data_IF_844195262611
#
_entry.id   IF_844195262611
#
_cell.length_a   1.000
_cell.length_b   1.000
_cell.length_c   1.000
_cell.angle_alpha   90.00
_cell.angle_beta   90.00
_cell.angle_gamma   90.00
#
_symmetry.space_group_name_H-M   'P 1'
#
loop_
_entity.id
_entity.type
_entity.pdbx_description
1 polymer ?
#
# COMPACT_ATOMS: atom_id res chain seq x y z
N UNK A 1 -13.12 -28.76 -22.74
CA UNK A 1 -13.14 -28.07 -21.61
C UNK A 1 -12.56 -28.79 -20.57
N UNK A 2 -11.48 -28.69 -19.81
CA UNK A 2 -10.67 -29.39 -18.73
C UNK A 2 -11.90 -29.06 -17.53
N UNK A 3 -12.18 -29.47 -16.86
CA UNK A 3 -12.80 -29.23 -15.41
C UNK A 3 -11.78 -28.55 -14.22
N UNK A 4 -11.42 -27.58 -13.60
CA UNK A 4 -11.01 -27.77 -12.34
C UNK A 4 -11.75 -27.83 -10.90
N UNK A 5 -11.55 -28.68 -10.06
CA UNK A 5 -12.08 -28.74 -9.12
C UNK A 5 -10.93 -27.74 -7.72
N UNK A 6 -11.76 -26.89 -7.01
CA UNK A 6 -11.59 -26.56 -6.20
C UNK A 6 -11.90 -26.77 -4.58
N UNK A 7 -11.26 -26.89 -3.73
CA UNK A 7 -12.14 -27.17 -2.59
C UNK A 7 -11.35 -25.91 -1.21
N UNK A 8 -12.20 -26.19 -0.55
CA UNK A 8 -12.11 -24.55 0.66
C UNK A 8 -12.04 -25.60 2.13
N UNK A 9 -11.24 -25.87 2.98
CA UNK A 9 -11.60 -26.64 4.20
C UNK A 9 -10.98 -25.49 5.61
N UNK A 10 -11.99 -24.76 5.97
CA UNK A 10 -11.64 -23.59 7.21
C UNK A 10 -10.58 -24.17 8.49
N UNK A 11 -11.24 -25.52 8.53
CA UNK A 11 -10.27 -25.95 9.83
C UNK A 11 -8.89 -26.18 9.57
N UNK A 12 -8.51 -26.31 8.16
CA UNK A 12 -7.39 -26.56 7.65
C UNK A 12 -6.33 -25.25 7.68
N UNK A 13 -5.99 -24.93 8.90
CA UNK A 13 -5.04 -23.50 9.24
C UNK A 13 -3.55 -24.01 9.10
N UNK A 14 -3.12 -23.05 7.94
CA UNK A 14 -1.54 -23.65 7.67
C UNK A 14 -0.95 -22.43 8.94
N UNK A 15 -1.56 -21.44 9.26
CA UNK A 15 -0.50 -20.08 10.39
C UNK A 15 -1.33 -18.87 9.87
N UNK A 16 -0.71 -18.19 10.64
CA UNK A 16 -1.40 -16.58 10.78
C UNK A 16 -0.73 -16.10 9.33
N UNK A 17 -0.96 -14.83 9.03
CA UNK A 17 -0.38 -14.17 7.88
C UNK A 17 -0.08 -13.14 8.66
N UNK A 18 1.49 -12.71 8.01
CA UNK A 18 1.66 -11.59 8.68
C UNK A 18 0.87 -10.38 7.97
N UNK A 19 1.02 -8.96 8.75
CA UNK A 19 0.53 -8.01 8.26
C UNK A 19 1.77 -7.51 7.47
N UNK A 20 2.58 -7.45 7.72
CA UNK A 20 4.24 -6.86 6.51
C UNK A 20 4.37 -7.63 5.77
N UNK A 21 3.29 -8.79 4.68
CA UNK A 21 2.94 -9.23 3.69
C UNK A 21 2.52 -7.93 2.67
N UNK A 22 1.47 -6.79 3.30
CA UNK A 22 0.80 -5.79 2.50
C UNK A 22 1.78 -4.27 2.77
N UNK A 23 2.90 -4.16 3.15
CA UNK A 23 3.95 -3.57 2.98
C UNK A 23 4.10 -3.00 2.32
N UNK A 24 4.35 -1.81 1.77
CA UNK A 24 4.89 -0.69 0.58
C UNK A 24 6.02 -0.30 0.56
N UNK A 25 6.79 0.11 -0.73
CA UNK A 25 7.75 0.31 -0.29
C UNK A 25 8.23 2.37 -1.14
N UNK A 26 8.74 3.01 -0.47
CA UNK A 26 9.09 4.34 -1.08
C UNK A 26 10.60 5.19 -0.67
N UNK A 27 11.27 5.57 -1.97
CA UNK A 27 12.27 5.99 -1.93
C UNK A 27 12.64 7.02 -2.78
N UNK A 28 13.62 7.63 -2.26
CA UNK A 28 13.89 8.88 -2.75
C UNK A 28 14.57 8.98 -4.96
N UNK A 29 13.28 8.60 -5.05
CA UNK A 29 13.44 8.01 -6.80
C UNK A 29 12.33 8.86 -7.24
N UNK A 30 12.49 9.59 -8.21
CA UNK A 30 11.54 10.58 -9.10
C UNK A 30 11.11 11.23 -8.45
N UNK A 31 9.57 11.62 -7.79
CA UNK A 31 8.50 11.76 -7.69
C UNK A 31 7.60 10.89 -6.70
N UNK A 32 8.64 10.36 -6.20
CA UNK A 32 7.92 9.72 -4.95
C UNK A 32 7.68 10.05 -3.87
N UNK A 33 8.84 10.80 -3.45
CA UNK A 33 8.88 11.69 -2.35
C UNK A 33 8.47 13.11 -2.37
N UNK A 34 9.47 13.92 -3.12
CA UNK A 34 9.09 15.71 -3.88
C UNK A 34 7.99 15.14 -4.91
N UNK A 35 7.21 16.24 -4.83
CA UNK A 35 6.19 16.28 -5.41
C UNK A 35 5.28 14.77 -5.51
N UNK A 36 5.34 14.31 -4.74
CA UNK A 36 4.72 12.77 -4.48
C UNK A 36 4.52 12.90 -3.20
N UNK A 37 4.51 12.52 -2.11
CA UNK A 37 3.90 12.33 -0.67
C UNK A 37 4.09 14.02 0.10
N UNK A 38 5.57 14.21 -0.45
CA UNK A 38 6.16 15.68 -0.20
C UNK A 38 6.12 16.85 -1.08
N UNK A 39 5.18 17.81 -0.87
CA UNK A 39 5.09 18.86 -1.78
C UNK A 39 4.54 20.29 -1.01
N UNK A 40 5.59 20.84 -0.18
CA UNK A 40 5.01 22.14 0.42
C UNK A 40 4.00 22.81 -0.09
N UNK A 41 4.36 23.12 -1.92
CA UNK A 41 3.16 24.58 -2.48
C UNK A 41 2.29 23.92 -2.82
N UNK A 42 2.05 22.62 -2.87
CA UNK A 42 0.66 21.95 -3.08
C UNK A 42 -0.77 22.34 -2.27
N UNK A 43 -1.83 22.73 -3.07
CA UNK A 43 -2.84 23.34 -2.31
C UNK A 43 -3.88 22.25 -1.58
N UNK A 44 -3.59 21.10 -1.43
CA UNK A 44 -3.58 20.05 -0.39
C UNK A 44 -2.37 19.59 0.07
N UNK A 45 -1.42 20.21 0.74
CA UNK A 45 -0.57 20.17 1.51
C UNK A 45 -0.71 20.38 2.97
N UNK A 46 -0.51 20.26 3.67
CA UNK A 46 -0.76 20.42 5.38
C UNK A 46 -0.09 21.20 5.59
N UNK A 47 0.25 21.75 6.83
CA UNK A 47 1.46 22.37 7.34
C UNK A 47 2.86 22.13 7.43
N UNK A 48 3.57 21.02 7.01
CA UNK A 48 4.61 19.79 7.20
C UNK A 48 4.97 19.84 5.68
N UNK A 49 4.56 19.85 5.03
CA UNK A 49 4.02 19.59 3.61
C UNK A 49 3.74 18.36 3.15
N UNK A 50 2.99 17.61 3.37
CA UNK A 50 2.57 16.30 3.20
C UNK A 50 1.19 16.33 2.55
N UNK A 51 1.00 15.91 1.17
CA UNK A 51 -0.12 15.68 0.57
C UNK A 51 -1.29 14.91 1.39
N UNK A 52 -2.29 15.93 2.23
CA UNK A 52 -3.25 15.06 2.86
C UNK A 52 -4.44 14.22 1.57
N UNK A 53 -4.25 14.29 0.41
CA UNK A 53 -5.02 13.87 -0.69
C UNK A 53 -4.03 12.03 -0.82
N UNK A 54 -2.61 12.14 -0.73
CA UNK A 54 -2.25 11.25 -0.58
C UNK A 54 -2.05 10.45 0.92
N UNK A 55 -2.24 11.13 1.90
CA UNK A 55 -2.30 10.39 3.63
C UNK A 55 -3.49 9.86 3.25
N UNK A 56 -3.92 8.25 4.03
CA UNK A 56 -4.85 7.65 4.12
C UNK A 56 -5.09 7.51 5.81
#
# INVERSE_FOLDING_TARGET
MNKIKVEINPDRVLGKRSELIYGQFIEHFHRQIYGGIFDPGHPLSDSEGFRTDVMH
#
